data_IF_512471893718
#
_entry.id   IF_512471893718
#
_cell.length_a   1.000
_cell.length_b   1.000
_cell.length_c   1.000
_cell.angle_alpha   90.00
_cell.angle_beta   90.00
_cell.angle_gamma   90.00
#
_symmetry.space_group_name_H-M   'P 1'
#
loop_
_entity.id
_entity.type
_entity.pdbx_description
1 polymer ?
#
# COMPACT_ATOMS: atom_id res chain seq x y z
N UNK A 1 -10.56 -7.94 -8.20
CA UNK A 1 -8.82 -7.36 -7.50
C UNK A 1 -8.02 -7.95 -8.27
N UNK A 2 -8.22 -8.67 -9.61
CA UNK A 2 -6.86 -9.02 -10.46
C UNK A 2 -5.88 -7.67 -11.17
N UNK A 3 -6.97 -6.75 -11.60
CA UNK A 3 -6.34 -5.21 -11.64
C UNK A 3 -5.73 -4.39 -11.30
N UNK A 4 -5.89 -4.61 -9.64
CA UNK A 4 -5.49 -3.56 -8.84
C UNK A 4 -4.45 -4.85 -8.13
N UNK A 5 -4.40 -5.35 -7.75
CA UNK A 5 -2.87 -6.50 -7.33
C UNK A 5 -2.44 -6.27 -9.03
N UNK A 6 -2.44 -6.92 -10.07
CA UNK A 6 -1.94 -6.32 -11.05
C UNK A 6 -0.81 -5.09 -10.86
N UNK A 7 -1.60 -3.82 -10.58
CA UNK A 7 -1.01 -2.68 -10.96
C UNK A 7 -0.13 -2.71 -9.76
N UNK A 8 -0.90 -2.51 -8.78
CA UNK A 8 0.40 -2.89 -7.73
C UNK A 8 1.70 -4.06 -7.89
N UNK A 9 1.63 -4.75 -8.03
CA UNK A 9 2.88 -5.55 -8.67
C UNK A 9 3.66 -5.08 -10.12
N UNK A 10 2.81 -4.65 -10.86
CA UNK A 10 3.35 -4.10 -11.91
C UNK A 10 4.68 -2.69 -11.40
N UNK A 11 4.10 -2.02 -10.46
CA UNK A 11 4.44 -0.76 -10.18
C UNK A 11 5.75 -1.38 -9.28
N UNK A 12 5.71 -2.32 -8.26
CA UNK A 12 6.45 -2.59 -7.65
C UNK A 12 8.08 -3.48 -8.58
N UNK A 13 7.40 -4.27 -9.23
CA UNK A 13 8.17 -4.90 -10.54
C UNK A 13 9.10 -3.74 -11.14
N UNK A 14 8.52 -2.82 -12.09
CA UNK A 14 9.20 -1.98 -12.63
C UNK A 14 10.45 -0.70 -11.43
N UNK A 15 9.79 -0.31 -10.33
CA UNK A 15 10.88 0.23 -9.45
C UNK A 15 11.59 -0.44 -8.78
N UNK A 16 11.54 -2.00 -8.75
CA UNK A 16 12.57 -2.81 -7.79
C UNK A 16 13.52 -2.93 -8.86
N UNK A 17 13.08 -3.23 -9.97
CA UNK A 17 14.25 -3.30 -11.54
C UNK A 17 15.08 -2.01 -11.50
N UNK A 18 14.38 -0.57 -11.38
CA UNK A 18 14.98 0.59 -11.06
C UNK A 18 16.03 0.59 -10.08
N UNK A 19 15.72 -0.03 -9.44
CA UNK A 19 16.77 0.20 -7.26
C UNK A 19 17.86 -0.59 -7.51
N UNK A 20 17.72 -2.15 -8.15
CA UNK A 20 18.21 -3.08 -8.57
C UNK A 20 19.24 -2.85 -9.51
N UNK A 21 19.05 -1.97 -10.70
CA UNK A 21 19.76 -1.45 -11.48
C UNK A 21 20.89 -0.58 -10.89
N UNK A 22 20.44 0.46 -10.01
CA UNK A 22 20.80 1.17 -9.43
C UNK A 22 22.38 1.05 -8.32
N UNK A 23 22.16 -0.43 -7.43
CA UNK A 23 22.67 -0.27 -6.51
C UNK A 23 23.32 -1.60 -7.10
N UNK A 24 23.26 -1.97 -8.20
CA UNK A 24 23.48 -3.59 -8.11
C UNK A 24 23.40 -4.90 -7.64
N UNK A 25 21.88 -4.91 -7.34
CA UNK A 25 21.49 -5.88 -6.58
C UNK A 25 20.81 -7.28 -7.43
N UNK A 26 21.71 -7.84 -8.51
CA UNK A 26 21.69 -8.76 -9.51
C UNK A 26 22.39 -9.98 -8.66
N UNK A 27 23.18 -9.98 -7.76
CA UNK A 27 23.88 -11.19 -7.30
C UNK A 27 22.93 -11.89 -6.19
N UNK A 28 23.19 -13.20 -5.95
CA UNK A 28 21.92 -13.90 -5.27
C UNK A 28 21.78 -13.53 -3.73
N UNK A 29 23.10 -12.65 -3.20
CA UNK A 29 22.77 -12.10 -1.59
C UNK A 29 21.19 -11.22 -1.70
N UNK A 30 20.99 -10.48 -3.05
CA UNK A 30 19.65 -9.16 -2.59
C UNK A 30 18.55 -10.10 -2.76
N UNK A 31 18.15 -11.10 -3.12
CA UNK A 31 17.06 -12.09 -3.13
C UNK A 31 16.48 -11.57 -2.20
N UNK A 32 16.37 -11.58 -0.87
CA UNK A 32 15.79 -11.24 0.28
C UNK A 32 15.08 -9.47 -0.32
N UNK A 33 15.91 -8.69 -0.66
CA UNK A 33 15.00 -7.24 -1.37
C UNK A 33 13.81 -8.03 -2.06
N UNK A 34 13.78 -8.39 -2.97
CA UNK A 34 12.53 -8.87 -3.89
C UNK A 34 11.53 -9.70 -3.10
N UNK A 35 12.08 -10.53 -1.74
CA UNK A 35 10.86 -11.10 -1.24
C UNK A 35 10.42 -9.77 -0.31
N UNK A 36 10.84 -9.57 0.29
CA UNK A 36 10.43 -8.48 1.79
C UNK A 36 10.27 -7.25 0.05
N UNK A 37 9.88 -6.78 -0.52
CA UNK A 37 9.38 -6.10 -2.33
C UNK A 37 7.77 -6.63 -2.03
N UNK A 38 7.77 -8.32 -2.34
CA UNK A 38 6.33 -9.10 -2.60
C UNK A 38 5.75 -8.70 -1.26
N UNK A 39 6.31 -9.26 -0.42
CA UNK A 39 5.47 -9.17 0.78
C UNK A 39 5.34 -7.24 1.21
N UNK A 40 5.81 -6.76 1.54
CA UNK A 40 6.04 -5.45 1.63
C UNK A 40 4.40 -4.46 0.70
N UNK A 41 4.30 -5.24 -0.50
CA UNK A 41 3.30 -5.41 -1.61
C UNK A 41 1.66 -5.56 -0.50
N UNK A 42 1.96 -6.89 -0.21
CA UNK A 42 1.00 -7.22 0.37
C UNK A 42 0.13 -7.16 1.83
N UNK A 43 0.85 -6.02 2.42
CA UNK A 43 0.96 -5.62 3.97
C UNK A 43 -0.34 -5.06 3.77
N UNK A 44 -0.48 -3.41 3.07
CA UNK A 44 -1.58 -3.00 2.89
C UNK A 44 -3.08 -3.27 3.01
N UNK A 45 -3.01 -4.33 1.84
CA UNK A 45 -4.39 -5.25 1.69
C UNK A 45 -4.83 -5.67 3.16
N UNK A 46 -3.97 -6.08 4.03
CA UNK A 46 -4.37 -6.62 5.33
C UNK A 46 -5.47 -6.05 6.05
N UNK A 47 -4.92 -4.51 5.91
CA UNK A 47 -6.24 -3.83 6.13
C UNK A 47 -7.57 -3.64 5.96
N UNK A 48 -7.74 -4.02 4.62
CA UNK A 48 -9.14 -5.04 4.24
C UNK A 48 -9.48 -5.85 5.52
N UNK A 49 -8.67 -6.56 5.76
CA UNK A 49 -8.72 -8.10 6.42
C UNK A 49 -9.15 -7.45 7.76
N UNK A 50 -8.21 -6.64 8.47
CA UNK A 50 -8.72 -5.92 9.47
C UNK A 50 -9.94 -5.50 9.73
N UNK A 51 -10.21 -4.45 8.28
CA UNK A 51 -11.35 -4.25 8.80
C UNK A 51 -12.73 -5.31 8.94
N UNK A 52 -12.62 -6.30 7.89
CA UNK A 52 -14.09 -7.17 8.16
C UNK A 52 -13.95 -7.91 9.43
N UNK A 53 -12.76 -8.52 9.99
CA UNK A 53 -12.72 -9.30 10.98
C UNK A 53 -12.43 -8.54 12.31
N UNK A 54 -11.80 -7.28 12.26
CA UNK A 54 -12.06 -6.78 13.77
C UNK A 54 -12.65 -5.03 13.81
N UNK A 55 -12.61 -4.46 12.90
CA UNK A 55 -13.41 -3.11 12.73
C UNK A 55 -14.81 -3.02 12.66
N UNK A 56 -15.24 -3.75 11.84
CA UNK A 56 -16.57 -3.86 11.06
C UNK A 56 -16.97 -4.97 10.73
N UNK A 57 -17.33 -5.81 11.56
CA UNK A 57 -17.79 -6.89 11.34
C UNK A 57 -18.97 -7.43 11.49
N UNK A 58 -20.04 -6.33 11.84
CA UNK A 58 -21.65 -5.78 11.79
C UNK A 58 -21.83 -5.46 10.20
N UNK A 59 -21.13 -5.03 9.63
CA UNK A 59 -21.27 -4.50 7.90
C UNK A 59 -21.77 -5.65 7.05
N UNK A 60 -22.48 -5.32 6.33
CA UNK A 60 -22.93 -6.29 5.35
C UNK A 60 -21.74 -7.12 4.39
N UNK A 61 -21.27 -6.04 4.30
CA UNK A 61 -20.17 -6.70 3.22
C UNK A 61 -18.80 -7.16 4.06
N UNK A 62 -18.96 -7.03 5.24
CA UNK A 62 -18.05 -7.87 5.98
C UNK A 62 -18.37 -9.69 6.43
N UNK A 63 -20.19 -9.76 7.05
CA UNK A 63 -20.64 -10.70 7.17
C UNK A 63 -20.74 -11.52 5.66
N UNK A 64 -20.50 -11.06 4.24
CA UNK A 64 -20.62 -11.56 3.24
C UNK A 64 -19.54 -12.17 2.65
N UNK A 65 -18.34 -11.76 3.24
CA UNK A 65 -16.57 -12.10 3.12
C UNK A 65 -16.45 -13.03 4.00
N UNK A 66 -17.15 -13.14 5.35
CA UNK A 66 -16.71 -14.18 6.01
C UNK A 66 -17.98 -15.27 6.02
N UNK A 67 -18.77 -15.21 5.68
CA UNK A 67 -20.02 -16.61 4.90
C UNK A 67 -18.86 -17.08 3.87
N UNK A 68 -18.58 -16.33 2.50
CA UNK A 68 -17.77 -16.87 1.41
C UNK A 68 -16.77 -17.42 1.98
N UNK A 69 -15.81 -16.82 3.49
CA UNK A 69 -14.30 -17.59 3.14
C UNK A 69 -14.99 -18.91 3.99
N UNK A 70 -16.09 -18.86 5.25
CA UNK A 70 -16.00 -19.77 5.96
C UNK A 70 -16.80 -21.42 4.75
N UNK A 71 -16.96 -20.96 3.45
CA UNK A 71 -17.32 -21.98 2.16
C UNK A 71 -16.02 -21.98 1.44
N UNK A 72 -14.92 -21.61 1.59
CA UNK A 72 -13.67 -22.02 0.79
C UNK A 72 -13.98 -21.32 -0.18
N UNK A 73 -14.61 -20.21 -0.46
CA UNK A 73 -14.99 -19.72 -1.87
C UNK A 73 -13.87 -18.13 -2.01
N UNK A 74 -12.38 -18.70 -1.30
CA UNK A 74 -11.74 -17.72 -1.58
C UNK A 74 -11.31 -16.14 -2.72
N UNK A 75 -11.49 -16.83 -3.93
CA UNK A 75 -11.19 -15.88 -4.99
C UNK A 75 -12.91 -15.60 -5.72
N UNK A 76 -13.90 -15.79 -5.11
CA UNK A 76 -15.22 -14.97 -5.47
C UNK A 76 -14.75 -13.92 -3.80
N UNK A 77 -14.43 -14.54 -3.13
CA UNK A 77 -14.41 -13.11 -1.81
C UNK A 77 -13.12 -12.31 -2.05
N UNK A 78 -12.46 -12.18 -3.06
CA UNK A 78 -11.32 -11.41 -3.22
C UNK A 78 -11.82 -10.49 -4.08
N UNK A 79 -12.98 -11.29 -5.18
CA UNK A 79 -13.58 -10.44 -6.23
C UNK A 79 -14.49 -9.50 -5.43
N UNK A 80 -15.29 -9.60 -4.41
CA UNK A 80 -16.35 -9.36 -3.59
C UNK A 80 -15.82 -8.10 -2.84
N UNK A 81 -14.74 -8.24 -2.22
CA UNK A 81 -13.57 -7.53 -1.96
C UNK A 81 -13.53 -6.18 -2.44
N UNK A 82 -12.76 -6.47 -3.78
CA UNK A 82 -12.51 -5.64 -5.05
C UNK A 82 -13.73 -4.79 -5.11
N UNK A 83 -14.98 -5.22 -5.22
CA UNK A 83 -16.05 -4.94 -5.49
C UNK A 83 -16.48 -3.61 -5.03
N UNK A 84 -16.42 -4.11 -3.73
CA UNK A 84 -16.78 -3.19 -2.15
C UNK A 84 -15.92 -2.60 -1.82
N UNK A 85 -15.02 -2.33 -2.67
CA UNK A 85 -13.99 -1.40 -2.25
C UNK A 85 -14.01 -0.01 -1.62
N UNK A 86 -14.77 0.42 -1.96
CA UNK A 86 -15.55 1.81 -1.61
C UNK A 86 -16.44 1.97 -0.50
N UNK A 87 -17.05 0.66 -0.33
CA UNK A 87 -17.84 0.77 1.03
C UNK A 87 -17.14 0.75 2.20
N UNK A 88 -16.46 0.47 2.32
CA UNK A 88 -14.69 -0.15 3.56
C UNK A 88 -14.17 1.44 3.37
N UNK A 89 -14.70 2.50 4.16
CA UNK A 89 -14.19 3.47 4.17
C UNK A 89 -13.52 4.26 5.72
N UNK A 90 -13.09 2.85 6.54
CA UNK A 90 -12.47 3.21 8.06
C UNK A 90 -11.30 2.23 7.84
N UNK A 91 -10.65 2.45 7.37
CA UNK A 91 -9.22 1.68 6.63
C UNK A 91 -8.30 2.81 7.55
N UNK A 92 -7.34 1.74 8.17
CA UNK A 92 -6.17 1.94 8.96
C UNK A 92 -4.90 2.52 8.23
N UNK A 93 -4.44 2.33 7.38
CA UNK A 93 -2.96 1.95 6.15
C UNK A 93 -3.57 3.50 5.91
N UNK A 94 -4.87 3.34 5.15
CA UNK A 94 -5.12 4.69 4.10
C UNK A 94 -5.48 5.92 4.99
N UNK A 95 -4.65 6.22 5.44
CA UNK A 95 -4.60 7.62 6.44
C UNK A 95 -3.77 8.15 6.33
N UNK A 96 -3.46 9.17 6.87
CA UNK A 96 -1.90 10.41 6.03
C UNK A 96 -1.54 10.19 7.50
N UNK A 97 -1.93 10.23 9.04
CA UNK A 97 -1.16 10.28 9.92
C UNK A 97 -0.15 8.68 9.75
N UNK A 98 -1.17 7.47 9.37
CA UNK A 98 -0.24 6.40 9.28
C UNK A 98 0.84 6.13 8.00
N UNK A 99 0.58 7.26 6.91
CA UNK A 99 1.42 7.51 5.97
C UNK A 99 3.15 8.46 6.59
N UNK A 100 2.75 9.77 6.92
CA UNK A 100 3.27 10.32 7.74
C UNK A 100 4.72 9.37 8.92
N UNK A 101 3.57 8.88 9.75
CA UNK A 101 4.46 7.68 10.64
C UNK A 101 5.06 6.70 10.22
N UNK A 102 4.51 6.28 9.13
CA UNK A 102 5.49 4.78 8.51
C UNK A 102 6.32 5.22 7.15
N UNK A 103 6.65 6.91 7.48
CA UNK A 103 7.65 7.44 6.32
C UNK A 103 8.85 7.69 6.92
N UNK A 104 8.48 7.82 8.46
CA UNK A 104 9.53 8.24 9.26
C UNK A 104 9.97 6.78 9.64
N UNK A 105 9.43 5.75 9.71
CA UNK A 105 9.71 4.62 10.02
C UNK A 105 10.50 4.18 9.13
N UNK A 106 10.37 3.86 8.25
CA UNK A 106 10.98 3.36 6.82
C UNK A 106 12.28 3.96 6.12
N UNK A 107 12.13 5.51 6.27
CA UNK A 107 13.73 6.08 7.01
C UNK A 107 14.41 5.16 7.85
N UNK A 108 13.87 5.27 9.10
CA UNK A 108 15.11 4.68 10.17
C UNK A 108 15.37 2.96 9.52
N UNK A 109 14.24 2.29 8.89
CA UNK A 109 14.50 1.13 8.59
C UNK A 109 15.85 1.32 7.31
N UNK A 110 15.78 1.67 6.36
CA UNK A 110 16.13 2.12 5.39
C UNK A 110 17.28 2.64 5.82
N UNK A 111 18.06 3.68 6.33
CA UNK A 111 19.22 4.70 6.96
C UNK A 111 19.88 3.46 7.95
N UNK A 112 18.93 3.22 8.76
CA UNK A 112 19.77 2.43 10.05
C UNK A 112 19.60 0.65 9.75
N UNK A 113 18.93 -0.30 9.05
CA UNK A 113 18.92 -1.45 9.16
C UNK A 113 19.89 -1.92 8.56
N UNK A 114 20.61 -3.18 8.95
CA UNK A 114 21.17 -4.18 7.73
C UNK A 114 20.32 -5.02 6.90
N UNK A 115 19.33 -4.78 7.55
CA UNK A 115 18.44 -5.87 7.11
C UNK A 115 17.61 -5.92 5.46
N UNK A 116 18.70 -6.36 4.42
CA UNK A 116 18.07 -5.87 3.14
C UNK A 116 16.56 -6.17 3.00
N UNK A 117 16.28 -7.51 3.22
CA UNK A 117 14.62 -7.85 3.30
C UNK A 117 13.96 -6.46 4.10
N UNK A 118 14.22 -5.84 5.11
CA UNK A 118 13.12 -4.67 5.65
C UNK A 118 13.38 -3.44 4.65
N UNK A 119 14.43 -3.78 4.18
CA UNK A 119 14.24 -2.16 3.28
C UNK A 119 13.82 -2.69 2.14
N UNK A 120 13.45 -3.27 1.28
CA UNK A 120 12.50 -3.95 0.45
C UNK A 120 11.24 -3.88 0.91
N UNK A 121 10.62 -4.18 2.07
CA UNK A 121 9.36 -4.49 2.59
C UNK A 121 8.86 -2.98 2.85
N UNK A 122 9.54 -2.00 3.50
CA UNK A 122 9.24 -1.02 4.22
C UNK A 122 9.08 -0.17 2.69
N UNK A 123 9.84 -0.43 1.78
CA UNK A 123 9.88 0.61 0.36
C UNK A 123 8.63 0.30 -0.69
N UNK A 124 8.26 -1.08 -0.63
CA UNK A 124 7.24 -1.66 -1.29
C UNK A 124 6.00 -1.31 -0.88
N UNK A 125 5.88 -1.48 0.94
CA UNK A 125 4.58 -1.15 1.08
C UNK A 125 4.37 0.40 1.02
N UNK A 126 5.46 1.23 1.20
CA UNK A 126 4.87 2.71 1.06
C UNK A 126 4.69 3.17 -0.98
N UNK A 127 5.46 2.38 -1.51
CA UNK A 127 4.98 2.30 -3.22
C UNK A 127 3.39 1.59 -3.24
N UNK A 128 3.28 0.85 -2.57
CA UNK A 128 2.03 0.41 -2.87
C UNK A 128 1.03 1.57 -2.00
N UNK A 129 0.51 2.13 -1.14
CA UNK A 129 -0.04 3.03 -0.72
C UNK A 129 0.14 4.24 -1.28
N UNK A 130 1.18 4.80 -1.97
CA UNK A 130 1.35 5.42 -2.55
C UNK A 130 0.70 5.55 -4.39
N UNK A 131 0.62 3.82 -4.91
CA UNK A 131 -0.61 3.90 -6.30
C UNK A 131 -1.71 4.20 -5.62
N UNK A 132 -1.85 3.92 -4.35
CA UNK A 132 -3.58 3.61 -4.03
C UNK A 132 -4.06 4.95 -4.21
N UNK A 133 -3.36 5.76 -3.72
CA UNK A 133 -3.59 7.73 -3.75
C UNK A 133 -3.86 7.85 -4.99
N UNK A 134 -3.01 7.48 -5.99
CA UNK A 134 -2.69 7.78 -7.85
C UNK A 134 -4.66 7.23 -8.07
N UNK A 135 -4.95 6.29 -7.83
CA UNK A 135 -5.85 5.36 -7.89
C UNK A 135 -7.36 6.35 -7.55
N UNK A 136 -6.81 6.78 -6.32
CA UNK A 136 -8.28 7.28 -5.22
C UNK A 136 -8.77 8.37 -5.87
N UNK A 137 -7.25 9.65 -6.37
CA UNK A 137 -7.40 10.61 -6.86
C UNK A 137 -7.29 10.58 -8.33
N UNK A 138 -7.57 9.21 -9.03
CA UNK A 138 -8.15 9.26 -10.76
C UNK A 138 -9.97 8.66 -10.23
N UNK A 139 -10.23 8.11 -9.82
CA UNK A 139 -11.89 7.38 -9.67
C UNK A 139 -12.12 8.18 -8.82
N UNK A 140 -12.14 8.43 -7.56
CA UNK A 140 -12.70 9.59 -6.68
C UNK A 140 -12.57 10.97 -6.86
N UNK A 141 -11.53 11.62 -7.24
CA UNK A 141 -11.38 12.22 -7.82
C UNK A 141 -10.92 13.61 -6.44
N UNK A 142 -10.42 12.86 -5.13
CA UNK A 142 -9.86 13.14 -3.99
C UNK A 142 -9.19 12.67 -3.08
N UNK A 143 -9.24 12.45 -1.97
CA UNK A 143 -8.70 12.00 -0.47
C UNK A 143 -9.14 12.17 0.64
N UNK A 144 -10.60 12.26 0.13
CA UNK A 144 -11.94 12.27 1.41
C UNK A 144 -11.40 10.99 2.67
N UNK A 145 -11.04 9.67 1.87
CA UNK A 145 -10.81 8.48 2.63
C UNK A 145 -9.04 8.38 3.48
N UNK A 146 -8.37 9.22 3.00
CA UNK A 146 -6.97 9.55 3.53
C UNK A 146 -6.54 10.91 4.43
N UNK A 147 -7.84 11.61 4.04
CA UNK A 147 -8.08 13.09 5.15
C UNK A 147 -9.04 12.52 6.06
N UNK A 148 -9.45 11.67 6.68
CA UNK A 148 -11.18 11.24 7.25
C UNK A 148 -10.62 11.60 8.86
N UNK A 149 -9.85 11.62 9.42
CA UNK A 149 -9.59 12.14 10.30
C UNK A 149 -8.46 13.93 10.55
N UNK A 150 -8.88 14.37 9.72
CA UNK A 150 -7.77 15.70 9.22
C UNK A 150 -9.38 17.08 9.44
N UNK A 151 -8.68 17.98 10.06
CA UNK A 151 -9.55 18.61 10.74
C UNK A 151 -9.95 19.78 8.81
N UNK A 152 -9.52 19.66 7.83
CA UNK A 152 -9.30 20.33 6.46
C UNK A 152 -9.37 19.11 5.31
N UNK A 153 -9.53 19.85 4.60
CA UNK A 153 -9.87 19.02 3.46
C UNK A 153 -8.76 19.67 2.16
N UNK A 154 -7.99 19.13 1.68
CA UNK A 154 -7.05 19.31 0.37
C UNK A 154 -7.73 19.98 -0.92
N UNK A 155 -7.85 20.64 -1.56
CA UNK A 155 -7.94 21.01 -2.92
C UNK A 155 -7.59 20.01 -3.72
N UNK A 156 -7.68 19.88 -5.09
CA UNK A 156 -7.20 18.57 -5.99
C UNK A 156 -5.89 18.94 -6.15
N UNK A 157 -5.45 20.28 -6.13
CA UNK A 157 -3.67 20.83 -6.62
C UNK A 157 -3.23 20.56 -5.58
N UNK A 158 -3.60 20.90 -4.37
CA UNK A 158 -2.52 20.37 -3.12
C UNK A 158 -2.25 18.98 -2.80
N UNK A 159 -3.52 18.20 -3.43
CA UNK A 159 -3.48 16.37 -3.28
C UNK A 159 -2.26 15.95 -4.24
N UNK A 160 -2.45 16.50 -5.36
CA UNK A 160 -1.62 16.53 -6.55
C UNK A 160 0.04 16.60 -6.14
N UNK A 161 0.24 17.61 -5.32
CA UNK A 161 1.44 18.06 -5.15
C UNK A 161 1.54 17.07 -3.71
N UNK A 162 0.78 16.62 -2.94
CA UNK A 162 1.25 15.75 -2.11
C UNK A 162 2.18 14.19 -2.33
N UNK A 163 0.93 13.98 -3.65
CA UNK A 163 1.24 12.95 -4.17
C UNK A 163 2.38 12.51 -4.95
N UNK A 164 2.87 13.70 -5.92
CA UNK A 164 4.15 14.17 -6.12
C UNK A 164 5.56 13.98 -5.28
N UNK A 165 5.43 14.68 -4.06
CA UNK A 165 5.83 14.61 -2.65
C UNK A 165 6.19 13.17 -1.86
N UNK A 166 5.01 12.61 -2.13
CA UNK A 166 5.11 11.10 -1.50
C UNK A 166 6.09 10.46 -2.67
N UNK A 167 6.03 10.17 -4.11
CA UNK A 167 6.92 9.49 -4.74
C UNK A 167 8.54 9.68 -5.01
N UNK A 168 8.36 11.51 -4.78
CA UNK A 168 9.71 11.77 -4.67
C UNK A 168 10.05 11.18 -3.66
N UNK A 169 9.86 11.46 -2.18
CA UNK A 169 10.47 10.75 -1.24
C UNK A 169 10.96 9.26 -1.28
N UNK A 170 9.69 8.35 -2.06
CA UNK A 170 10.29 7.09 -2.07
C UNK A 170 11.07 7.05 -3.23
N UNK A 171 11.22 7.65 -4.35
CA UNK A 171 12.29 7.33 -5.17
C UNK A 171 13.93 8.08 -4.65
N UNK A 172 13.65 8.98 -3.55
CA UNK A 172 14.90 9.56 -2.54
C UNK A 172 15.40 8.12 -1.51
N UNK A 173 14.11 7.44 -1.06
CA UNK A 173 14.45 6.62 0.07
C UNK A 173 15.20 4.76 -0.96
N UNK A 174 14.55 4.64 -2.50
CA UNK A 174 14.96 4.15 -3.17
C UNK A 174 16.24 3.89 -3.61
N UNK A 175 16.91 5.76 -3.50
CA UNK A 175 18.97 5.65 -3.62
C UNK A 175 19.34 5.39 -2.79
N UNK A 176 18.69 5.66 -1.67
CA UNK A 176 19.66 6.04 -0.22
C UNK A 176 19.95 4.76 0.30
N UNK A 177 19.20 3.47 -0.37
CA UNK A 177 19.85 2.11 -0.03
C UNK A 177 20.91 1.77 0.07
#
# INVERSE_FOLDING_TARGET
MKKELFTHFAFLISFFILVSIFRGYFSLPFWPFWVGGILGTLMPDLDHFLYVYFLRPQELTSQRVNYMLGKGEVFKTLDLLAETRYERTKLIFHTIFFQVIFFILSFLVISSSGSIFGRGLVLAFLLHLSIDQIIDLKETGGFSNWMRDMPFVLDRTRTIYYVIATLLIILLFGFLL
#
